data_IF_981276125067
#
_entry.id   IF_981276125067
#
_cell.length_a   1.000
_cell.length_b   1.000
_cell.length_c   1.000
_cell.angle_alpha   90.00
_cell.angle_beta   90.00
_cell.angle_gamma   90.00
#
_symmetry.space_group_name_H-M   'P 1'
#
loop_
_entity.id
_entity.type
_entity.pdbx_description
1 polymer ?
#
# COMPACT_ATOMS: atom_id res chain seq x y z
N UNK A 1 -7.28 14.48 1.50
CA UNK A 1 -6.69 14.35 0.28
C UNK A 1 -7.42 13.19 -0.27
N UNK A 2 -7.47 13.49 -1.35
CA UNK A 2 -8.05 11.89 -2.13
C UNK A 2 -7.72 12.13 -3.40
N UNK A 3 -7.02 10.84 -4.22
CA UNK A 3 -6.61 11.07 -5.81
C UNK A 3 -7.59 10.12 -5.88
N UNK A 4 -8.69 10.80 -7.04
CA UNK A 4 -9.21 9.74 -8.08
C UNK A 4 -8.53 8.59 -9.03
N UNK A 5 -8.88 7.20 -9.35
CA UNK A 5 -7.88 6.42 -10.15
C UNK A 5 -8.49 6.32 -10.89
N UNK A 6 -10.32 6.44 -10.89
CA UNK A 6 -10.65 5.60 -11.81
C UNK A 6 -12.51 6.06 -11.31
N UNK A 7 -13.76 5.75 -12.16
CA UNK A 7 -14.72 5.85 -11.49
C UNK A 7 -14.99 4.54 -10.66
N UNK A 8 -14.32 3.76 -10.12
CA UNK A 8 -14.78 2.98 -9.45
C UNK A 8 -13.96 3.37 -7.97
N UNK A 9 -12.38 3.73 -8.23
CA UNK A 9 -11.71 3.25 -7.38
C UNK A 9 -10.92 4.83 -7.01
N UNK A 10 -10.33 4.97 -5.50
CA UNK A 10 -9.73 6.16 -4.96
C UNK A 10 -8.76 5.55 -4.35
N UNK A 11 -7.61 6.72 -3.72
CA UNK A 11 -7.06 6.77 -2.53
C UNK A 11 -6.95 8.02 -1.74
N UNK A 12 -6.79 7.22 -0.52
CA UNK A 12 -6.71 8.62 0.82
C UNK A 12 -5.89 8.30 1.81
N UNK A 13 -5.62 8.65 2.81
CA UNK A 13 -4.87 8.59 3.62
C UNK A 13 -5.45 7.55 4.48
N UNK A 14 -4.56 6.29 4.53
CA UNK A 14 -4.86 5.31 6.07
C UNK A 14 -5.08 5.98 7.19
N UNK A 15 -6.33 5.60 7.97
CA UNK A 15 -7.18 6.32 9.05
C UNK A 15 -7.30 5.25 10.15
N UNK A 16 -7.20 5.90 11.33
CA UNK A 16 -7.10 5.18 12.46
C UNK A 16 -8.73 4.00 12.20
N UNK A 17 -9.66 4.77 11.87
CA UNK A 17 -11.10 3.95 11.56
C UNK A 17 -11.20 2.65 10.56
N UNK A 18 -10.20 2.79 9.97
CA UNK A 18 -9.32 1.37 8.80
C UNK A 18 -8.89 0.65 9.86
N UNK A 19 -9.30 0.67 10.91
CA UNK A 19 -8.87 -0.80 12.01
C UNK A 19 -10.34 -1.08 12.84
N UNK A 20 -11.39 -0.52 12.24
CA UNK A 20 -12.67 -1.45 12.20
C UNK A 20 -13.13 -1.99 11.19
N UNK A 21 -12.39 -1.75 9.92
CA UNK A 21 -12.23 -2.36 8.71
C UNK A 21 -11.38 -3.70 8.67
N UNK A 22 -11.92 -3.98 7.14
CA UNK A 22 -11.44 -5.36 6.87
C UNK A 22 -9.98 -5.73 6.86
N UNK A 23 -9.02 -4.07 7.12
CA UNK A 23 -7.74 -4.30 7.03
C UNK A 23 -6.65 -5.24 7.98
N UNK A 24 -7.28 -5.25 9.12
CA UNK A 24 -6.63 -6.00 9.93
C UNK A 24 -6.39 -7.38 9.62
N UNK A 25 -7.73 -8.01 9.01
CA UNK A 25 -7.98 -9.45 9.35
C UNK A 25 -7.32 -10.03 7.50
N UNK A 26 -6.87 -8.97 6.80
CA UNK A 26 -5.65 -9.33 5.79
C UNK A 26 -4.74 -10.12 5.83
N UNK A 27 -4.32 -10.24 7.10
CA UNK A 27 -3.32 -10.49 7.77
C UNK A 27 -3.09 -11.41 8.29
N UNK A 28 -4.71 -12.49 8.17
CA UNK A 28 -4.53 -13.38 9.07
C UNK A 28 -5.02 -14.60 7.39
N UNK A 29 -4.81 -14.10 6.70
CA UNK A 29 -5.49 -14.87 5.18
C UNK A 29 -3.72 -14.94 4.89
N UNK A 30 -3.78 -16.45 4.26
CA UNK A 30 -2.27 -16.96 4.15
C UNK A 30 -2.57 -16.61 2.32
N UNK A 31 -3.64 -16.25 1.76
CA UNK A 31 -3.49 -16.16 0.03
C UNK A 31 -2.60 -15.02 0.10
N UNK A 32 -3.30 -13.40 1.15
CA UNK A 32 -3.12 -12.10 1.12
C UNK A 32 -1.94 -12.32 1.06
N UNK A 33 -1.59 -12.91 2.53
CA UNK A 33 0.05 -12.69 2.74
C UNK A 33 1.14 -13.67 2.12
N UNK A 34 0.66 -14.24 1.58
CA UNK A 34 2.05 -15.50 0.46
C UNK A 34 3.01 -15.04 1.00
N UNK A 35 3.42 -13.25 0.03
CA UNK A 35 4.65 -12.92 -0.58
C UNK A 35 4.58 -11.98 1.22
N UNK A 36 4.26 -11.60 2.13
CA UNK A 36 4.29 -10.58 3.18
C UNK A 36 4.63 -11.26 4.20
N UNK A 37 5.96 -10.75 4.82
CA UNK A 37 6.50 -11.36 6.30
C UNK A 37 4.79 -10.81 7.40
N UNK A 38 4.72 -9.53 7.23
CA UNK A 38 3.55 -9.22 8.24
C UNK A 38 2.83 -10.61 9.12
N UNK A 39 2.22 -10.79 7.94
CA UNK A 39 1.25 -12.28 8.14
C UNK A 39 1.40 -13.15 9.06
N UNK A 40 2.77 -13.30 8.92
CA UNK A 40 3.48 -14.34 9.63
C UNK A 40 3.67 -14.50 11.30
N UNK A 41 3.29 -13.37 11.27
CA UNK A 41 3.89 -12.82 12.71
C UNK A 41 2.37 -12.77 13.57
N UNK A 42 1.48 -12.95 13.19
CA UNK A 42 0.15 -13.06 14.16
C UNK A 42 -0.29 -11.44 14.55
N UNK A 43 -0.45 -10.36 13.94
CA UNK A 43 -0.17 -9.12 14.80
C UNK A 43 -1.37 -9.06 15.32
N UNK A 44 -1.37 -7.99 16.64
CA UNK A 44 -2.54 -7.63 17.34
C UNK A 44 -2.83 -6.28 16.87
N UNK A 45 -4.38 -6.40 17.09
CA UNK A 45 -5.00 -4.84 16.85
C UNK A 45 -4.04 -3.68 18.02
N UNK A 46 -3.42 -3.96 19.11
CA UNK A 46 -2.58 -2.50 19.58
C UNK A 46 -1.61 -2.45 18.73
N UNK A 47 -0.86 -3.65 17.53
CA UNK A 47 0.39 -3.61 16.84
C UNK A 47 0.30 -2.65 15.71
N UNK A 48 -0.85 -2.82 14.97
CA UNK A 48 -1.68 -2.05 14.18
C UNK A 48 -2.34 -0.53 14.36
N UNK A 49 -2.53 0.03 16.01
CA UNK A 49 -2.38 0.99 16.48
C UNK A 49 -1.10 1.96 16.33
N UNK A 50 -0.47 1.23 16.96
CA UNK A 50 1.10 1.54 17.09
C UNK A 50 1.34 2.00 15.44
N UNK A 51 1.04 0.79 14.88
CA UNK A 51 1.69 0.92 13.30
C UNK A 51 0.99 2.70 12.59
N UNK A 52 0.07 2.69 12.70
CA UNK A 52 -0.85 4.11 12.62
C UNK A 52 -0.59 5.30 13.23
N UNK A 53 -0.60 5.01 14.67
CA UNK A 53 0.35 6.20 15.02
C UNK A 53 1.67 6.42 14.55
N UNK A 54 2.53 5.75 14.10
CA UNK A 54 3.71 6.46 13.41
C UNK A 54 4.03 6.68 12.26
N UNK A 55 2.45 6.99 11.63
CA UNK A 55 2.56 7.64 10.16
C UNK A 55 2.54 8.55 10.91
N UNK A 56 3.02 9.33 11.58
CA UNK A 56 2.77 10.81 12.15
C UNK A 56 4.00 11.41 11.48
N UNK A 57 4.86 10.43 11.55
CA UNK A 57 6.69 10.61 10.99
C UNK A 57 7.01 10.31 9.97
N UNK A 58 7.52 11.85 9.25
CA UNK A 58 7.93 12.51 7.83
C UNK A 58 8.55 10.78 6.84
N UNK A 59 8.59 9.97 7.74
CA UNK A 59 9.37 8.67 7.00
C UNK A 59 8.72 7.92 6.02
N UNK A 60 7.40 7.79 6.37
CA UNK A 60 6.49 7.18 4.93
C UNK A 60 4.84 7.85 4.46
N UNK A 61 4.93 7.44 3.99
CA UNK A 61 3.29 7.63 3.24
C UNK A 61 2.56 6.68 3.04
N UNK A 62 1.30 6.15 3.97
CA UNK A 62 0.46 5.05 3.46
C UNK A 62 -0.81 5.45 3.14
N UNK A 63 -1.54 5.06 1.77
CA UNK A 63 -2.82 5.20 1.47
C UNK A 63 -3.98 3.85 1.30
N UNK A 64 -4.91 4.03 1.87
CA UNK A 64 -5.75 3.02 1.63
C UNK A 64 -6.64 3.11 -0.09
N UNK A 65 -6.34 2.26 -0.31
CA UNK A 65 -7.06 1.85 -2.00
C UNK A 65 -8.44 1.49 -1.28
N UNK A 66 -9.23 2.30 -2.24
CA UNK A 66 -10.36 2.06 -1.53
C UNK A 66 -12.00 1.88 -2.97
N UNK A 67 -12.75 1.00 -3.11
CA UNK A 67 -13.62 0.56 -4.36
C UNK A 67 -14.96 1.60 -3.85
N UNK A 68 -15.74 2.33 -4.85
CA UNK A 68 -17.13 3.28 -4.55
C UNK A 68 -17.97 2.03 -3.39
N UNK A 69 -18.00 0.80 -4.08
CA UNK A 69 -18.71 0.18 -3.58
C UNK A 69 -18.58 -0.96 -2.18
N UNK A 70 -17.30 -1.47 -2.24
CA UNK A 70 -16.71 -2.38 -1.40
C UNK A 70 -15.87 -2.05 -0.22
N UNK A 71 -15.48 -0.42 -0.18
CA UNK A 71 -14.90 0.23 0.65
C UNK A 71 -13.23 0.09 0.64
N UNK A 72 -12.54 0.04 1.58
CA UNK A 72 -11.38 -0.33 1.82
C UNK A 72 -10.69 -1.24 1.06
N UNK A 73 -9.98 -2.09 -0.26
CA UNK A 73 -9.77 -3.12 -0.50
C UNK A 73 -8.46 -3.48 -0.60
N UNK A 74 -7.30 -2.49 -0.03
CA UNK A 74 -6.04 -2.66 -0.14
C UNK A 74 -5.34 -1.23 0.23
N UNK A 75 -3.77 -1.83 0.15
CA UNK A 75 -2.78 -0.27 0.71
C UNK A 75 -1.86 -0.27 -0.04
N UNK A 76 -1.69 0.95 -0.64
CA UNK A 76 -0.15 1.06 -0.92
C UNK A 76 0.64 2.36 -0.06
N UNK A 77 1.68 1.95 -0.05
CA UNK A 77 2.81 2.74 0.41
C UNK A 77 4.32 3.04 0.01
N UNK A 78 5.05 4.30 0.10
CA UNK A 78 6.04 4.37 0.08
C UNK A 78 6.32 4.85 1.28
N UNK A 79 7.95 4.07 1.94
CA UNK A 79 8.43 3.82 2.86
C UNK A 79 9.73 4.14 2.98
N UNK A 80 10.29 4.15 4.44
CA UNK A 80 11.94 4.70 4.25
C UNK A 80 12.10 5.74 3.34
N UNK A 81 11.38 6.91 3.53
CA UNK A 81 11.70 8.01 2.45
C UNK A 81 12.88 8.69 3.44
N UNK A 82 14.08 8.64 2.14
CA UNK A 82 15.20 9.41 2.53
C UNK A 82 15.00 11.34 1.86
N UNK A 83 14.79 12.17 3.16
CA UNK A 83 15.18 13.06 2.43
C UNK A 83 16.66 13.69 2.02
N UNK A 84 17.52 13.07 1.85
CA UNK A 84 18.91 12.95 1.96
C UNK A 84 19.45 12.47 0.37
N UNK A 85 18.85 11.14 0.51
CA UNK A 85 19.20 10.34 -0.81
C UNK A 85 18.10 10.60 -1.82
N UNK A 86 16.51 10.96 -1.19
CA UNK A 86 15.74 11.31 -2.20
C UNK A 86 15.12 9.78 -2.82
N UNK A 87 14.89 8.85 -1.84
CA UNK A 87 14.71 7.85 -2.12
C UNK A 87 13.54 7.12 -1.26
N UNK A 88 12.64 6.40 -1.82
CA UNK A 88 11.95 5.23 -1.13
C UNK A 88 11.59 4.31 -1.15
N UNK A 89 10.88 3.16 -0.41
CA UNK A 89 10.39 2.08 -1.20
C UNK A 89 8.86 1.69 -1.41
N UNK A 90 8.73 1.22 -2.25
CA UNK A 90 7.28 1.36 -3.00
C UNK A 90 7.26 -0.65 -2.22
N UNK A 91 5.13 -0.30 -1.72
CA UNK A 91 5.29 -1.47 -1.37
C UNK A 91 3.33 -1.11 -1.76
N UNK A 92 2.88 -2.44 -2.05
CA UNK A 92 1.63 -2.95 -2.07
C UNK A 92 1.08 -3.92 -1.55
N UNK A 93 -0.32 -4.06 -1.17
CA UNK A 93 -1.14 -5.21 -0.91
C UNK A 93 -2.20 -4.93 -1.26
N UNK A 94 -3.20 -5.83 -1.91
CA UNK A 94 -5.11 -6.12 -2.26
C UNK A 94 -4.99 -6.68 -1.24
N UNK A 95 -5.67 -6.81 0.07
CA UNK A 95 -6.14 -7.59 0.74
C UNK A 95 -7.53 -8.36 0.66
N UNK A 96 -8.84 -7.52 -0.77
CA UNK A 96 -9.87 -7.82 -0.71
C UNK A 96 -9.83 -8.52 -2.20
N UNK A 97 -9.61 -9.96 -1.98
CA UNK A 97 -9.40 -10.75 -3.60
C UNK A 97 -10.39 -10.58 -4.29
N UNK A 98 -11.68 -10.07 -4.28
CA UNK A 98 -12.42 -9.88 -5.38
C UNK A 98 -11.67 -8.54 -6.16
N UNK A 99 -10.79 -7.71 -5.94
CA UNK A 99 -10.06 -6.75 -6.66
C UNK A 99 -9.11 -7.50 -7.82
N UNK A 100 -8.76 -8.41 -6.99
CA UNK A 100 -7.49 -8.96 -7.76
C UNK A 100 -7.74 -9.11 -8.64
N UNK A 101 -6.36 -9.17 -9.91
CA UNK A 101 -6.55 -9.19 -11.42
C UNK A 101 -7.61 -8.23 -12.19
N UNK A 102 -7.21 -7.02 -11.39
CA UNK A 102 -7.66 -5.49 -11.89
C UNK A 102 -6.80 -4.37 -12.06
N UNK A 103 -5.73 -4.87 -12.20
CA UNK A 103 -4.30 -3.92 -12.19
C UNK A 103 -4.23 -2.86 -11.05
N UNK A 104 -5.46 -3.09 -10.53
CA UNK A 104 -4.97 -1.62 -9.32
C UNK A 104 -4.00 -1.53 -8.44
N UNK A 105 -3.18 -2.31 -8.79
CA UNK A 105 -1.59 -2.00 -8.26
C UNK A 105 -1.31 -1.15 -8.93
N UNK A 106 -1.31 -1.43 -10.09
CA UNK A 106 -0.64 -0.50 -11.37
C UNK A 106 -1.31 0.92 -11.81
N UNK A 107 -2.44 0.78 -11.34
CA UNK A 107 -3.41 2.57 -11.20
C UNK A 107 -3.06 2.99 -9.86
N UNK A 108 -2.96 2.41 -9.27
CA UNK A 108 -2.81 2.97 -7.69
C UNK A 108 -1.09 3.12 -7.49
N UNK A 109 -0.43 2.26 -7.93
CA UNK A 109 1.11 2.60 -7.98
C UNK A 109 1.86 4.17 -8.88
N UNK A 110 1.00 4.40 -9.82
CA UNK A 110 1.07 5.29 -10.82
C UNK A 110 0.83 6.58 -10.17
N UNK A 111 -0.46 6.88 -9.68
CA UNK A 111 -0.73 7.91 -8.76
C UNK A 111 0.37 8.38 -7.80
N UNK A 112 0.46 7.15 -7.03
CA UNK A 112 1.70 7.41 -5.73
C UNK A 112 3.14 7.25 -6.27
N UNK A 113 3.39 7.12 -7.33
CA UNK A 113 4.86 7.52 -8.05
C UNK A 113 4.75 9.13 -8.70
N UNK A 114 3.60 8.97 -8.79
CA UNK A 114 3.62 10.79 -9.50
C UNK A 114 3.53 11.58 -8.26
N UNK A 115 2.75 11.45 -7.06
CA UNK A 115 3.56 12.09 -5.79
C UNK A 115 4.30 12.21 -5.27
N UNK A 116 5.35 10.91 -5.28
CA UNK A 116 6.88 10.71 -5.00
C UNK A 116 7.43 11.81 -5.35
N UNK A 117 7.78 11.93 -6.77
CA UNK A 117 8.12 12.28 -7.79
C UNK A 117 8.38 14.12 -7.40
N UNK A 118 7.13 14.50 -7.70
CA UNK A 118 6.49 15.69 -8.00
C UNK A 118 5.85 16.38 -6.44
N UNK A 119 5.23 15.83 -5.21
CA UNK A 119 5.43 15.88 -3.92
C UNK A 119 6.57 16.10 -2.62
N UNK A 120 6.83 15.03 -2.88
CA UNK A 120 7.92 14.65 -2.39
C UNK A 120 9.71 14.33 -2.59
N UNK A 121 9.93 15.39 -3.99
CA UNK A 121 10.94 15.28 -4.26
C UNK A 121 11.94 14.29 -4.37
N UNK A 122 11.42 13.05 -4.46
CA UNK A 122 12.23 11.80 -5.29
C UNK A 122 12.83 11.95 -6.17
N UNK A 123 14.08 11.24 -6.11
CA UNK A 123 14.37 11.14 -7.61
C UNK A 123 14.50 9.22 -7.66
N UNK A 124 14.42 8.59 -6.72
CA UNK A 124 14.63 7.03 -6.77
C UNK A 124 13.21 6.27 -5.80
N UNK A 125 12.63 5.53 -6.85
CA UNK A 125 11.86 4.22 -6.05
C UNK A 125 12.22 3.09 -6.55
N UNK A 126 12.49 2.46 -5.38
CA UNK A 126 12.84 0.60 -5.86
C UNK A 126 12.02 0.06 -4.66
N UNK A 127 12.10 -1.25 -5.19
CA UNK A 127 10.72 -2.31 -4.03
C UNK A 127 11.43 -3.83 -4.12
N UNK A 128 11.53 -4.16 -3.15
CA UNK A 128 11.73 -5.42 -2.82
C UNK A 128 10.75 -6.37 -3.00
N UNK A 129 11.02 -7.68 -3.86
CA UNK A 129 10.33 -9.30 -3.68
C UNK A 129 10.36 -9.90 -3.56
N UNK A 130 9.77 -11.30 -3.41
CA UNK A 130 9.84 -12.56 -3.34
C UNK A 130 10.26 -12.88 -4.90
N UNK A 131 11.88 -13.77 -5.04
CA UNK A 131 11.96 -14.08 -6.66
C UNK A 131 10.57 -14.98 -7.23
N UNK A 132 9.47 -15.66 -6.81
CA UNK A 132 8.61 -16.30 -6.91
C UNK A 132 7.55 -15.37 -7.29
N UNK A 133 7.54 -14.13 -6.35
CA UNK A 133 6.32 -13.23 -6.65
C UNK A 133 6.49 -12.60 -8.31
N UNK A 134 5.69 -13.31 -9.06
CA UNK A 134 5.24 -13.18 -10.52
C UNK A 134 4.81 -12.18 -11.11
N UNK A 135 3.50 -11.47 -10.07
CA UNK A 135 2.79 -10.14 -9.71
C UNK A 135 3.28 -9.29 -9.46
N UNK A 136 4.12 -9.16 -8.46
CA UNK A 136 4.89 -8.02 -8.11
C UNK A 136 5.96 -8.01 -8.94
N UNK A 137 6.69 -8.58 -9.88
CA UNK A 137 7.83 -8.43 -10.31
C UNK A 137 6.95 -8.01 -12.31
N UNK A 138 6.05 -8.31 -12.64
CA UNK A 138 5.24 -7.69 -13.80
C UNK A 138 4.96 -6.13 -13.05
N UNK A 139 4.62 -6.47 -12.24
CA UNK A 139 3.79 -4.80 -11.74
C UNK A 139 5.18 -3.83 -11.38
N UNK A 140 6.20 -3.88 -11.31
CA UNK A 140 7.18 -3.10 -11.21
C UNK A 140 7.58 -3.05 -12.32
N UNK A 141 7.71 -3.95 -13.20
CA UNK A 141 8.69 -3.64 -14.54
C UNK A 141 7.26 -2.37 -15.54
N UNK A 142 6.25 -2.87 -15.42
CA UNK A 142 5.04 -1.63 -15.90
C UNK A 142 4.98 0.01 -15.17
N UNK A 143 5.67 -0.05 -14.37
CA UNK A 143 5.71 1.42 -13.63
C UNK A 143 7.01 1.76 -13.66
#
# INVERSE_FOLDING_TARGET
MIYRLSDEYYVRPLAPADLDGPYPGWFEDQDVCRYNSHGKLFRTRAYFREYLDSLKLDDRVVWAICHERDGHVGNISLQEISPIDRTAEFAVLIGDKRHWGKSLGLLAGRQLLAHGFRKLNLERVYCGTAATNEGMKKLAAKL
#
